data_IF_834009537969
#
_entry.id   IF_834009537969
#
_cell.length_a   1.000
_cell.length_b   1.000
_cell.length_c   1.000
_cell.angle_alpha   90.00
_cell.angle_beta   90.00
_cell.angle_gamma   90.00
#
_symmetry.space_group_name_H-M   'P 1'
#
loop_
_entity.id
_entity.type
_entity.pdbx_description
1 polymer ?
#
# COMPACT_ATOMS: atom_id res chain seq x y z
N UNK A 1 21.44 1.73 12.11
CA UNK A 1 21.29 0.85 10.78
C UNK A 1 21.49 0.82 9.26
N UNK A 2 21.91 1.81 8.74
CA UNK A 2 22.71 2.03 7.84
C UNK A 2 23.86 1.60 7.80
N UNK A 3 24.72 1.25 8.70
CA UNK A 3 25.38 0.17 8.75
C UNK A 3 25.40 -1.15 8.80
N UNK A 4 24.32 -2.06 8.97
CA UNK A 4 24.07 -3.07 8.48
C UNK A 4 23.49 -3.85 7.25
N UNK A 5 22.90 -2.67 6.06
CA UNK A 5 22.18 -3.09 5.30
C UNK A 5 22.94 -1.83 4.11
N UNK A 6 23.57 -2.51 3.25
CA UNK A 6 24.29 -1.40 2.05
C UNK A 6 23.17 -0.90 1.10
N UNK A 7 22.89 0.41 1.23
CA UNK A 7 21.96 1.10 0.89
C UNK A 7 22.77 2.31 0.20
N UNK A 8 22.27 2.52 -0.99
CA UNK A 8 23.05 3.66 -2.01
C UNK A 8 22.70 5.41 -0.99
N UNK A 9 23.23 6.05 -1.56
CA UNK A 9 23.46 7.51 -1.06
C UNK A 9 21.62 8.48 -1.40
N UNK A 10 21.14 7.88 -2.03
CA UNK A 10 19.59 8.13 -2.72
C UNK A 10 18.35 7.23 -2.25
N UNK A 11 19.07 6.09 -1.57
CA UNK A 11 17.99 4.95 -0.76
C UNK A 11 17.32 5.80 0.58
N UNK A 12 15.89 5.78 0.13
CA UNK A 12 15.14 6.53 1.52
C UNK A 12 14.58 5.00 2.00
N UNK A 13 14.43 4.76 3.37
CA UNK A 13 13.89 3.98 4.00
C UNK A 13 11.72 4.34 4.27
N UNK A 14 11.58 3.58 3.50
CA UNK A 14 9.32 3.71 3.49
C UNK A 14 9.04 2.99 5.02
N UNK A 15 9.35 1.91 5.22
CA UNK A 15 9.35 1.36 6.51
C UNK A 15 10.46 -0.11 6.62
N UNK A 16 10.12 -0.19 8.46
CA UNK A 16 11.02 -0.98 8.97
C UNK A 16 10.53 -1.84 9.72
N UNK A 17 10.55 -3.51 9.74
CA UNK A 17 9.25 -4.27 10.28
C UNK A 17 10.31 -5.64 11.55
N UNK A 18 10.19 -5.83 12.60
CA UNK A 18 10.92 -7.35 12.63
C UNK A 18 9.81 -8.41 12.24
N UNK A 19 11.00 -9.27 12.01
CA UNK A 19 10.60 -10.35 11.08
C UNK A 19 9.67 -11.02 11.89
N UNK A 20 8.02 -11.81 11.62
CA UNK A 20 7.14 -12.68 12.31
C UNK A 20 6.62 -13.98 11.57
N UNK A 21 7.05 -13.99 10.33
CA UNK A 21 7.26 -15.14 10.00
C UNK A 21 6.23 -15.97 8.78
N UNK A 22 4.68 -15.25 9.16
CA UNK A 22 3.31 -15.57 8.71
C UNK A 22 2.63 -14.56 7.92
N UNK A 23 3.44 -12.95 8.19
CA UNK A 23 2.29 -11.80 7.45
C UNK A 23 2.73 -11.75 5.92
N UNK A 24 2.01 -11.08 5.38
CA UNK A 24 2.13 -10.70 4.13
C UNK A 24 2.02 -8.81 4.35
N UNK A 25 2.55 -8.23 2.87
CA UNK A 25 2.93 -7.27 3.02
C UNK A 25 1.77 -6.51 1.15
N UNK A 26 1.47 -5.54 1.31
CA UNK A 26 1.34 -5.23 0.17
C UNK A 26 2.31 -3.87 -0.23
N UNK A 27 2.78 -4.13 -1.09
CA UNK A 27 3.84 -3.24 -1.61
C UNK A 27 3.02 -2.72 -3.11
N UNK A 28 3.92 -1.48 -3.05
CA UNK A 28 3.07 -0.28 -4.83
C UNK A 28 3.92 0.59 -4.79
N UNK A 29 4.25 0.84 -5.94
CA UNK A 29 4.91 2.13 -6.66
C UNK A 29 3.95 3.09 -6.72
N UNK A 30 5.11 4.38 -6.58
CA UNK A 30 4.04 5.90 -6.74
C UNK A 30 3.50 5.59 -7.90
N UNK A 31 3.95 5.05 -8.71
CA UNK A 31 3.05 4.72 -10.45
C UNK A 31 1.74 4.27 -10.39
N UNK A 32 1.46 3.38 -9.36
CA UNK A 32 -0.33 2.96 -9.27
C UNK A 32 0.19 1.72 -9.24
N UNK A 33 1.63 0.68 -9.52
CA UNK A 33 1.04 -0.85 -9.59
C UNK A 33 1.85 -1.02 -7.88
N UNK A 34 1.38 -2.62 -8.10
CA UNK A 34 1.48 -3.33 -7.12
C UNK A 34 1.00 -4.82 -6.39
N UNK A 35 1.17 -5.45 -5.82
CA UNK A 35 0.67 -6.77 -5.72
C UNK A 35 0.84 -7.14 -3.70
N UNK A 36 0.59 -8.36 -3.84
CA UNK A 36 0.61 -8.70 -2.08
C UNK A 36 1.79 -9.61 -2.30
N UNK A 37 2.85 -9.42 -1.04
CA UNK A 37 4.32 -10.09 -1.29
C UNK A 37 3.75 -11.42 0.30
N UNK A 38 4.44 -12.40 0.22
CA UNK A 38 4.41 -13.23 1.55
C UNK A 38 5.77 -12.53 2.54
N UNK A 39 6.06 -12.29 3.68
CA UNK A 39 7.11 -11.90 4.21
C UNK A 39 8.07 -12.85 4.22
N UNK A 40 7.89 -14.00 4.19
CA UNK A 40 9.43 -14.80 4.34
C UNK A 40 10.05 -15.21 2.74
N UNK A 41 9.31 -14.24 1.27
CA UNK A 41 9.71 -13.86 0.06
C UNK A 41 10.58 -12.60 0.37
N UNK A 42 10.41 -11.58 1.38
CA UNK A 42 11.13 -10.47 1.44
C UNK A 42 12.37 -10.71 2.17
N UNK A 43 12.95 -11.33 2.55
CA UNK A 43 14.10 -11.96 3.36
C UNK A 43 15.30 -11.71 2.28
N UNK A 44 16.22 -11.52 2.65
CA UNK A 44 18.10 -11.47 2.23
C UNK A 44 18.99 -12.08 2.94
N UNK A 45 19.69 -12.81 2.33
CA UNK A 45 21.06 -13.13 2.99
C UNK A 45 22.06 -12.78 2.50
N UNK A 46 21.90 -11.41 2.06
CA UNK A 46 22.83 -10.04 1.43
C UNK A 46 23.04 -8.95 2.04
N UNK A 47 23.32 -8.29 1.98
CA UNK A 47 23.77 -6.75 2.75
C UNK A 47 23.35 -6.19 1.69
N UNK A 48 23.08 -6.18 0.42
CA UNK A 48 22.58 -5.49 -0.44
C UNK A 48 21.09 -5.91 -0.26
N UNK A 49 20.70 -6.49 0.38
CA UNK A 49 18.58 -6.97 0.01
C UNK A 49 18.62 -7.70 -0.76
N UNK A 50 17.17 -7.95 -1.01
CA UNK A 50 16.69 -8.54 -2.04
C UNK A 50 15.57 -7.61 -2.46
N UNK A 51 15.27 -7.33 -4.16
CA UNK A 51 14.19 -6.77 -5.16
C UNK A 51 13.13 -7.19 -5.35
N UNK A 52 12.33 -6.85 -4.04
CA UNK A 52 11.09 -7.43 -4.33
C UNK A 52 9.84 -6.88 -5.37
N UNK A 53 9.74 -5.19 -5.45
CA UNK A 53 9.03 -4.24 -6.01
C UNK A 53 9.57 -4.09 -7.26
N UNK A 54 9.78 -3.83 -8.32
CA UNK A 54 10.47 -3.42 -9.40
C UNK A 54 9.72 -2.28 -10.04
N UNK A 55 10.81 -1.52 -9.29
CA UNK A 55 9.92 0.18 -9.60
C UNK A 55 10.11 1.09 -11.11
N UNK A 56 9.29 1.42 -12.14
CA UNK A 56 9.59 2.34 -13.14
C UNK A 56 10.35 3.06 -13.10
N UNK A 57 11.15 3.29 -14.13
CA UNK A 57 11.93 4.71 -14.22
C UNK A 57 10.89 5.81 -13.56
N UNK A 58 11.15 7.15 -13.12
CA UNK A 58 10.30 8.59 -12.71
C UNK A 58 9.49 7.91 -11.28
N UNK A 59 9.21 6.67 -11.31
CA UNK A 59 8.37 6.32 -9.85
C UNK A 59 9.69 5.50 -8.97
N UNK A 60 8.76 6.05 -7.24
CA UNK A 60 9.40 5.16 -6.14
C UNK A 60 8.69 4.22 -5.71
N UNK A 61 9.29 3.84 -4.57
CA UNK A 61 8.93 2.35 -3.90
C UNK A 61 8.11 3.45 -3.02
N UNK A 62 6.01 3.07 -3.21
CA UNK A 62 5.59 4.51 -2.22
C UNK A 62 5.09 3.85 -1.01
N UNK A 63 4.70 2.53 -1.19
CA UNK A 63 4.13 1.55 -0.59
C UNK A 63 4.44 0.13 0.06
N UNK A 64 4.96 0.26 1.46
CA UNK A 64 4.96 -1.12 2.27
C UNK A 64 4.67 -1.41 3.23
N UNK A 65 3.35 -2.06 4.05
CA UNK A 65 2.45 -2.17 4.31
C UNK A 65 2.15 -3.41 4.76
N UNK A 66 1.80 -3.96 6.33
CA UNK A 66 1.25 -5.02 6.93
C UNK A 66 0.08 -5.59 5.95
N UNK A 67 -0.42 -6.86 5.78
CA UNK A 67 -1.58 -7.00 4.98
C UNK A 67 -1.56 -8.67 6.04
N UNK A 68 -3.00 -9.01 6.09
CA UNK A 68 -3.15 -9.97 6.92
C UNK A 68 -2.39 -11.45 6.02
N UNK A 69 -2.22 -12.53 6.98
CA UNK A 69 -1.80 -13.69 6.29
C UNK A 69 -2.77 -14.08 5.31
N UNK A 70 -3.79 -13.96 5.30
CA UNK A 70 -5.14 -14.66 4.71
C UNK A 70 -5.44 -13.40 4.06
N UNK A 71 -5.92 -13.37 2.96
CA UNK A 71 -6.88 -12.78 2.08
C UNK A 71 -8.30 -13.38 1.81
N UNK A 72 -8.93 -12.84 1.66
CA UNK A 72 -10.23 -13.27 1.59
C UNK A 72 -11.71 -12.58 1.01
N UNK A 73 -12.53 -12.95 0.60
CA UNK A 73 -13.90 -12.12 0.57
C UNK A 73 -14.02 -11.09 1.94
N UNK A 74 -13.52 -11.40 2.64
CA UNK A 74 -14.01 -10.30 3.63
C UNK A 74 -12.73 -8.84 3.21
N UNK A 75 -11.90 -8.71 2.86
CA UNK A 75 -10.92 -8.00 3.12
C UNK A 75 -10.76 -6.93 1.64
N UNK A 76 -10.63 -6.11 1.62
CA UNK A 76 -10.86 -4.91 0.66
C UNK A 76 -9.44 -4.09 0.54
N UNK A 77 -8.92 -3.55 -0.24
CA UNK A 77 -8.05 -2.57 -0.55
C UNK A 77 -8.16 -1.01 -0.76
N UNK A 78 -8.20 0.02 -0.22
CA UNK A 78 -8.31 1.36 -0.09
C UNK A 78 -7.23 1.96 -0.96
N UNK A 79 -7.07 2.76 -1.76
CA UNK A 79 -6.12 3.32 -2.31
C UNK A 79 -6.64 5.12 -2.76
N UNK A 80 -5.75 5.92 -2.69
CA UNK A 80 -5.48 7.18 -2.62
C UNK A 80 -4.68 7.64 -3.64
N UNK A 81 -4.92 8.78 -4.77
CA UNK A 81 -3.71 9.56 -5.72
C UNK A 81 -3.58 10.83 -5.32
N UNK A 82 -2.14 11.03 -5.51
CA UNK A 82 -2.32 12.57 -5.19
C UNK A 82 -3.23 13.56 -5.58
N UNK A 83 -3.88 13.47 -6.85
CA UNK A 83 -5.16 14.35 -7.22
C UNK A 83 -6.39 13.90 -6.32
N UNK A 84 -6.13 13.65 -4.73
CA UNK A 84 -7.15 12.85 -3.68
C UNK A 84 -8.36 12.43 -4.44
N UNK A 85 -8.37 11.24 -5.84
CA UNK A 85 -8.64 9.97 -6.35
C UNK A 85 -8.75 9.03 -5.12
N UNK A 86 -10.08 8.53 -4.74
CA UNK A 86 -10.48 7.62 -3.87
C UNK A 86 -10.66 6.29 -4.30
N UNK A 87 -10.20 4.84 -4.07
CA UNK A 87 -11.01 4.17 -4.60
C UNK A 87 -10.85 2.53 -3.84
N UNK A 88 -11.73 1.83 -3.79
CA UNK A 88 -12.06 0.60 -3.00
C UNK A 88 -12.53 -0.33 -3.61
N UNK A 89 -11.35 -1.37 -3.10
CA UNK A 89 -11.88 -2.52 -4.25
C UNK A 89 -11.55 -3.90 -3.72
N UNK A 90 -12.12 -5.01 -3.95
CA UNK A 90 -11.71 -6.62 -3.19
C UNK A 90 -10.24 -6.68 -3.30
N UNK A 91 -9.61 -7.11 -2.29
CA UNK A 91 -8.14 -7.57 -1.69
C UNK A 91 -7.69 -8.65 -2.68
N UNK A 92 -8.66 -9.60 -3.40
CA UNK A 92 -8.35 -11.05 -3.76
C UNK A 92 -8.07 -10.49 -5.09
N UNK A 93 -8.26 -9.50 -5.58
CA UNK A 93 -8.43 -9.16 -7.13
C UNK A 93 -6.49 -8.43 -7.05
N UNK A 94 -5.69 -8.42 -6.07
CA UNK A 94 -4.22 -8.28 -6.09
C UNK A 94 -3.58 -9.84 -6.18
N UNK A 95 -2.69 -10.02 -7.40
CA UNK A 95 -2.45 -10.98 -7.32
C UNK A 95 -0.74 -11.10 -5.90
N UNK A 96 -0.85 -12.74 -5.10
CA UNK A 96 0.51 -12.52 -4.77
C UNK A 96 1.53 -13.03 -5.49
N UNK A 97 2.79 -12.58 -5.28
CA UNK A 97 3.76 -12.72 -5.95
C UNK A 97 5.10 -12.45 -4.92
N UNK A 98 6.25 -12.80 -5.40
CA UNK A 98 7.48 -13.35 -4.73
C UNK A 98 8.55 -11.88 -4.96
N UNK A 99 8.09 -11.89 -6.60
CA UNK A 99 9.11 -9.98 -6.91
C UNK A 99 8.14 -9.53 -7.98
N UNK A 100 8.05 -8.57 -8.60
CA UNK A 100 7.63 -7.60 -9.59
C UNK A 100 7.12 -6.46 -9.78
N UNK A 101 6.50 -6.16 -11.15
CA UNK A 101 5.67 -4.90 -10.98
C UNK A 101 4.49 -4.55 -10.39
N UNK A 102 4.33 -5.75 -10.76
CA UNK A 102 2.83 -5.48 -9.23
C UNK A 102 1.39 -5.39 -11.12
N UNK A 103 0.11 -5.09 -10.30
CA UNK A 103 -1.07 -5.09 -11.20
C UNK A 103 -1.24 -3.63 -10.98
N UNK A 104 -2.03 -2.79 -11.82
CA UNK A 104 -2.64 -2.08 -11.44
C UNK A 104 -3.76 -1.60 -10.30
N UNK A 105 -3.21 -0.33 -9.08
CA UNK A 105 -4.53 -0.49 -8.36
C UNK A 105 -5.27 0.44 -8.44
N UNK A 106 -4.61 1.68 -9.31
CA UNK A 106 -5.67 2.47 -9.59
C UNK A 106 -4.96 3.77 -10.66
N UNK A 107 -6.08 3.51 -11.66
CA UNK A 107 -5.32 4.44 -12.88
C UNK A 107 -5.08 6.31 -12.51
N UNK A 108 -4.40 6.77 -12.66
CA UNK A 108 -3.80 8.25 -12.40
C UNK A 108 -3.84 9.10 -13.84
N UNK A 109 -4.52 10.47 -13.84
CA UNK A 109 -4.34 10.77 -14.86
C UNK A 109 -3.45 12.27 -14.58
N UNK A 110 -3.16 12.29 -13.60
CA UNK A 110 -2.31 13.34 -13.23
C UNK A 110 -1.84 12.97 -11.63
N UNK A 111 -0.27 12.65 -11.09
CA UNK A 111 0.39 12.36 -10.07
C UNK A 111 0.29 10.81 -10.10
N UNK A 112 0.35 10.42 -8.75
CA UNK A 112 0.59 8.95 -8.76
C UNK A 112 -0.13 8.70 -7.38
N UNK A 113 0.41 7.10 -7.41
CA UNK A 113 -0.43 6.46 -5.73
C UNK A 113 0.44 7.09 -4.70
N UNK A 114 -0.67 8.14 -3.59
CA UNK A 114 -0.12 8.74 -2.78
C UNK A 114 -0.11 7.17 -1.30
N UNK A 115 -1.36 6.95 -1.31
CA UNK A 115 -0.94 5.77 -0.27
C UNK A 115 -2.16 4.33 -0.52
N UNK A 116 -1.68 3.24 0.19
CA UNK A 116 -2.52 2.24 -0.09
C UNK A 116 -2.95 1.08 0.92
N UNK A 117 -3.97 0.99 1.34
CA UNK A 117 -3.64 -0.27 2.84
C UNK A 117 -4.91 -1.30 2.50
N UNK A 118 -4.67 -2.36 3.08
CA UNK A 118 -5.70 -3.78 3.17
C UNK A 118 -6.84 -3.68 4.15
N UNK A 119 -7.88 -3.65 5.14
CA UNK A 119 -8.45 -3.88 5.65
C UNK A 119 -9.46 -4.64 5.78
N UNK A 120 -10.18 -5.33 6.51
CA UNK A 120 -11.49 -5.93 6.68
C UNK A 120 -12.86 -5.25 6.38
N UNK A 121 -13.47 -5.51 5.67
CA UNK A 121 -15.42 -4.75 5.75
C UNK A 121 -15.96 -5.10 7.15
N UNK A 122 -15.63 -6.27 8.05
CA UNK A 122 -16.23 -6.42 9.50
C UNK A 122 -15.45 -4.81 10.37
N UNK A 123 -14.09 -4.58 10.59
CA UNK A 123 -13.48 -3.38 11.17
C UNK A 123 -13.48 -2.26 10.33
N UNK A 124 -13.74 -2.18 9.08
CA UNK A 124 -13.91 -0.57 8.70
C UNK A 124 -12.52 -0.38 7.71
N UNK A 125 -12.49 0.87 7.35
CA UNK A 125 -11.41 1.66 7.09
C UNK A 125 -11.17 2.48 7.86
N UNK A 126 -9.86 2.76 8.30
CA UNK A 126 -9.32 3.02 9.41
C UNK A 126 -8.59 4.40 8.66
N UNK A 127 -8.32 5.34 9.49
CA UNK A 127 -7.03 6.50 8.94
C UNK A 127 -6.73 7.44 10.55
N UNK A 128 -5.88 7.71 10.22
CA UNK A 128 -5.00 9.29 11.51
C UNK A 128 -5.57 10.59 11.11
N UNK A 129 -5.99 11.20 12.05
CA UNK A 129 -6.34 12.48 11.67
C UNK A 129 -5.14 13.16 11.82
N UNK A 130 -5.14 14.45 11.75
CA UNK A 130 -4.40 15.67 12.01
C UNK A 130 -3.87 15.98 13.65
N UNK A 131 -4.95 14.84 14.17
CA UNK A 131 -4.51 15.17 15.98
C UNK A 131 -3.84 13.73 16.38
N UNK A 132 -3.23 13.19 15.64
CA UNK A 132 -3.42 11.46 15.78
C UNK A 132 -4.03 10.32 16.03
N UNK A 133 -5.45 10.86 16.17
CA UNK A 133 -6.32 9.58 16.57
C UNK A 133 -6.82 9.40 15.39
N UNK A 134 -7.15 7.55 15.90
CA UNK A 134 -7.52 6.76 14.35
C UNK A 134 -8.98 7.09 14.89
N UNK A 135 -9.60 6.99 13.31
CA UNK A 135 -10.73 6.93 12.65
C UNK A 135 -11.00 5.72 11.84
N UNK A 136 -12.17 5.60 12.82
CA UNK A 136 -13.20 4.32 11.90
C UNK A 136 -14.12 4.43 10.62
N UNK A 137 -13.91 4.46 9.67
CA UNK A 137 -15.19 5.34 8.60
C UNK A 137 -15.93 4.03 8.06
N UNK A 138 -16.74 4.57 8.21
CA UNK A 138 -18.42 3.26 7.15
C UNK A 138 -18.54 3.99 6.25
N UNK A 139 -18.05 5.40 5.98
CA UNK A 139 -18.32 5.76 4.53
C UNK A 139 -17.26 5.30 3.44
N UNK A 140 -16.85 3.91 3.19
CA UNK A 140 -15.93 3.64 2.43
C UNK A 140 -16.73 2.98 1.20
N UNK A 141 -18.28 2.64 1.59
CA UNK A 141 -18.49 2.22 0.73
C UNK A 141 -19.27 2.97 -0.49
N UNK A 142 -19.29 4.39 -0.69
CA UNK A 142 -19.42 5.03 -1.85
C UNK A 142 -18.82 4.96 -2.96
N UNK A 143 -17.33 5.21 -2.54
CA UNK A 143 -16.05 4.39 -2.95
C UNK A 143 -15.54 2.99 -3.92
N UNK A 144 -16.76 2.01 -3.72
CA UNK A 144 -16.28 0.94 -4.26
C UNK A 144 -16.37 0.72 -5.70
N UNK A 145 -15.38 0.50 -6.38
CA UNK A 145 -15.27 0.14 -7.65
C UNK A 145 -14.61 -1.21 -8.24
N UNK A 146 -14.54 -1.00 -9.51
CA UNK A 146 -13.54 -2.14 -10.06
C UNK A 146 -12.31 -1.59 -10.42
N UNK A 147 -11.17 -2.75 -9.11
CA UNK A 147 -9.54 -2.20 -9.52
C UNK A 147 -9.44 -1.43 -11.25
N UNK A 148 -8.32 -0.75 -10.82
CA UNK A 148 -7.61 -0.05 -12.28
C UNK A 148 -8.60 1.16 -12.49
N UNK A 149 -9.31 1.36 -11.73
CA UNK A 149 -10.54 2.49 -12.34
C UNK A 149 -9.74 3.77 -11.81
N UNK A 150 -10.35 5.40 -12.22
CA UNK A 150 -9.36 6.66 -11.12
C UNK A 150 -10.42 6.86 -10.09
N UNK A 151 -11.05 5.91 -9.89
CA UNK A 151 -11.69 6.10 -8.16
C UNK A 151 -12.96 7.89 -8.37
N UNK A 152 -13.08 8.35 -7.07
CA UNK A 152 -13.66 9.22 -6.60
C UNK A 152 -13.58 10.32 -5.52
N UNK A 153 -13.57 11.68 -5.39
CA UNK A 153 -12.91 12.31 -4.55
C UNK A 153 -13.21 12.05 -3.14
N UNK A 154 -11.95 11.93 -2.68
CA UNK A 154 -11.62 11.01 -1.18
C UNK A 154 -12.80 12.10 -0.40
N UNK A 155 -13.53 11.17 1.04
CA UNK A 155 -14.57 11.59 1.47
C UNK A 155 -14.22 13.09 2.47
N UNK A 156 -14.71 13.68 2.68
CA UNK A 156 -14.45 15.09 3.68
C UNK A 156 -13.96 14.21 5.29
N UNK A 157 -13.19 14.88 5.27
CA UNK A 157 -12.28 14.33 6.69
C UNK A 157 -10.98 13.57 6.45
N UNK A 158 -10.74 13.08 4.84
CA UNK A 158 -9.55 12.17 4.42
C UNK A 158 -8.41 13.36 4.88
N UNK A 159 -7.32 12.78 5.29
CA UNK A 159 -6.21 13.57 5.73
C UNK A 159 -5.49 14.16 4.47
N UNK A 160 -4.95 15.55 4.73
CA UNK A 160 -4.56 16.29 3.55
C UNK A 160 -3.18 15.40 3.03
N UNK A 161 -2.53 15.16 4.47
CA UNK A 161 -1.21 14.51 3.51
C UNK A 161 -1.37 13.13 2.92
N UNK A 162 -2.66 12.88 2.34
CA UNK A 162 -2.96 12.13 1.95
C UNK A 162 -2.70 10.55 1.84
N UNK A 163 -2.39 10.65 3.55
CA UNK A 163 -1.97 8.77 3.63
C UNK A 163 -3.36 8.47 5.07
N UNK A 164 -3.21 7.44 4.59
CA UNK A 164 -4.05 6.66 6.12
C UNK A 164 -3.58 7.04 7.20
N UNK A 165 -2.36 6.99 7.83
CA UNK A 165 -1.66 7.36 8.90
C UNK A 165 -0.90 6.32 9.12
N UNK A 166 -0.23 5.79 10.19
CA UNK A 166 0.67 4.62 10.49
C UNK A 166 -0.27 3.04 10.79
N UNK A 167 0.43 2.43 10.65
CA UNK A 167 0.12 1.02 10.64
C UNK A 167 1.02 0.21 11.53
#
# INVERSE_FOLDING_TARGET
MRLMVDMGNDDAITAAFVYQGTRKFLVASSSGHGFIVAEQDCLSNTRKGKQVLNVPAGAEAAICRPAPAKIDAAHMIASIGDNKKFLVFPAAQLPEMSRGKGVVLQKFQKGGLSDAKVFSRKDGLTWTDRSGRIQTVEGWKPYLGKRAQAGRIAPKGFPTSKTFGPD
#
